data_IF_111000705480
#
_entry.id   IF_111000705480
#
_cell.length_a   1.000
_cell.length_b   1.000
_cell.length_c   1.000
_cell.angle_alpha   90.00
_cell.angle_beta   90.00
_cell.angle_gamma   90.00
#
_symmetry.space_group_name_H-M   'P 1'
#
loop_
_entity.id
_entity.type
_entity.pdbx_description
1 polymer ?
#
# COMPACT_ATOMS: atom_id res chain seq x y z
N UNK A 1 14.02 -60.84 -53.07
CA UNK A 1 12.61 -60.68 -52.45
C UNK A 1 13.07 -61.14 -51.57
N UNK A 2 12.67 -61.07 -50.17
CA UNK A 2 12.52 -60.21 -49.50
C UNK A 2 13.81 -59.85 -48.21
N UNK A 3 13.48 -58.95 -47.97
CA UNK A 3 14.58 -58.21 -47.08
C UNK A 3 13.82 -58.74 -45.74
N UNK A 4 15.16 -59.25 -44.45
CA UNK A 4 15.03 -59.33 -43.39
C UNK A 4 15.30 -58.65 -42.80
N UNK A 5 15.37 -57.29 -41.88
CA UNK A 5 15.94 -55.96 -41.19
C UNK A 5 16.12 -56.88 -39.71
N UNK A 6 17.54 -56.97 -39.37
CA UNK A 6 17.66 -57.26 -37.71
C UNK A 6 18.14 -55.62 -37.70
N UNK A 7 17.57 -54.89 -36.52
CA UNK A 7 17.62 -53.94 -35.60
C UNK A 7 19.00 -54.33 -34.74
N UNK A 8 19.90 -53.21 -34.53
CA UNK A 8 20.99 -53.28 -33.22
C UNK A 8 20.61 -51.51 -32.79
N UNK A 9 20.76 -52.04 -31.04
CA UNK A 9 20.47 -51.28 -30.33
C UNK A 9 21.80 -49.83 -30.14
N UNK A 10 21.11 -48.61 -30.55
CA UNK A 10 22.24 -47.50 -30.18
C UNK A 10 22.72 -47.52 -28.55
N UNK A 11 24.11 -47.39 -27.91
CA UNK A 11 24.40 -47.17 -26.88
C UNK A 11 24.00 -45.52 -26.38
N UNK A 12 23.18 -45.93 -24.96
CA UNK A 12 23.11 -44.65 -24.41
C UNK A 12 24.14 -43.84 -23.59
N UNK A 13 24.86 -43.10 -24.51
CA UNK A 13 26.06 -42.25 -23.65
C UNK A 13 25.33 -41.61 -22.42
N UNK A 14 25.18 -41.80 -21.19
CA UNK A 14 25.21 -41.04 -20.52
C UNK A 14 26.57 -39.90 -20.08
N UNK A 15 26.11 -38.69 -20.76
CA UNK A 15 26.76 -37.41 -20.60
C UNK A 15 26.42 -37.09 -19.50
N UNK A 16 27.33 -36.97 -18.58
CA UNK A 16 27.35 -36.39 -16.87
C UNK A 16 27.88 -35.13 -17.20
N UNK A 17 26.34 -34.21 -17.42
CA UNK A 17 26.36 -32.74 -16.77
C UNK A 17 27.25 -32.29 -16.29
N UNK A 18 28.61 -31.76 -16.52
CA UNK A 18 29.44 -30.90 -16.16
C UNK A 18 29.39 -29.73 -16.03
N UNK A 19 28.45 -29.32 -15.17
CA UNK A 19 27.94 -27.61 -15.03
C UNK A 19 29.16 -26.50 -15.13
N UNK A 20 29.43 -25.90 -15.60
CA UNK A 20 30.42 -25.34 -16.26
C UNK A 20 31.11 -24.34 -15.23
N UNK A 21 32.02 -24.35 -14.40
CA UNK A 21 32.50 -23.15 -13.36
C UNK A 21 33.21 -22.53 -14.37
N UNK A 22 32.53 -21.06 -14.91
CA UNK A 22 33.28 -19.95 -15.46
C UNK A 22 34.28 -19.48 -14.20
N UNK A 23 35.66 -19.01 -15.10
CA UNK A 23 36.69 -19.58 -14.77
C UNK A 23 36.60 -17.91 -13.75
N UNK A 24 37.24 -17.58 -12.20
CA UNK A 24 36.92 -17.03 -11.28
C UNK A 24 37.36 -15.55 -11.81
N UNK A 25 38.14 -14.91 -12.11
CA UNK A 25 38.26 -13.88 -13.20
C UNK A 25 37.31 -13.30 -14.40
N UNK A 26 36.72 -14.41 -14.80
CA UNK A 26 35.10 -13.94 -15.50
C UNK A 26 34.21 -13.45 -14.83
N UNK A 27 33.89 -13.99 -13.86
CA UNK A 27 32.66 -14.16 -12.98
C UNK A 27 33.06 -12.38 -12.73
N UNK A 28 34.16 -12.27 -11.90
CA UNK A 28 34.36 -10.68 -11.55
C UNK A 28 33.70 -9.93 -11.98
N UNK A 29 34.76 -9.85 -13.14
CA UNK A 29 34.70 -8.80 -14.10
C UNK A 29 32.76 -8.28 -14.37
N UNK A 30 32.36 -9.37 -14.82
CA UNK A 30 30.58 -9.63 -14.75
C UNK A 30 30.16 -8.76 -13.43
N UNK A 31 30.02 -9.57 -12.95
CA UNK A 31 29.86 -8.59 -10.93
C UNK A 31 29.97 -7.41 -11.21
N UNK A 32 31.22 -6.86 -11.43
CA UNK A 32 31.76 -5.22 -11.46
C UNK A 32 30.75 -4.49 -12.43
N UNK A 33 30.82 -5.07 -13.30
CA UNK A 33 30.18 -4.61 -14.68
C UNK A 33 28.57 -4.41 -14.20
N UNK A 34 27.96 -4.98 -13.93
CA UNK A 34 26.50 -5.25 -12.97
C UNK A 34 26.52 -4.02 -12.19
N UNK A 35 27.30 -4.18 -11.19
CA UNK A 35 27.70 -3.26 -10.61
C UNK A 35 27.80 -1.94 -10.71
N UNK A 36 28.25 -1.46 -11.74
CA UNK A 36 28.56 -0.21 -12.13
C UNK A 36 27.45 0.29 -13.07
N UNK A 37 26.74 -0.56 -13.87
CA UNK A 37 26.00 -0.08 -14.06
C UNK A 37 24.08 0.28 -13.50
N UNK A 38 24.54 -0.67 -12.37
CA UNK A 38 23.05 -0.04 -10.92
C UNK A 38 23.82 1.04 -9.92
N UNK A 39 24.80 1.50 -9.96
CA UNK A 39 25.22 2.52 -9.54
C UNK A 39 24.89 3.48 -10.86
N UNK A 40 25.11 3.29 -12.28
CA UNK A 40 24.42 4.48 -13.20
C UNK A 40 23.25 4.72 -13.11
N UNK A 41 22.11 3.60 -12.84
CA UNK A 41 21.49 3.95 -12.99
C UNK A 41 20.84 4.48 -11.85
N UNK A 42 21.16 4.51 -10.66
CA UNK A 42 20.97 4.63 -8.96
C UNK A 42 21.33 6.24 -9.34
N UNK A 43 22.45 6.64 -9.87
CA UNK A 43 22.92 8.05 -10.12
C UNK A 43 21.63 8.95 -10.87
N UNK A 44 22.03 8.71 -11.99
CA UNK A 44 20.34 8.78 -12.94
C UNK A 44 19.17 9.33 -12.60
N UNK A 45 18.71 8.57 -11.67
CA UNK A 45 17.58 8.31 -10.78
C UNK A 45 18.03 9.31 -9.78
N UNK A 46 18.97 9.44 -9.23
CA UNK A 46 19.01 10.70 -7.83
C UNK A 46 19.12 11.70 -8.57
N UNK A 47 19.83 12.29 -9.73
CA UNK A 47 20.25 13.54 -10.45
C UNK A 47 18.60 13.82 -10.67
N UNK A 48 17.79 13.31 -10.77
CA UNK A 48 16.57 13.34 -11.30
C UNK A 48 15.55 13.69 -10.37
N UNK A 49 15.76 12.73 -9.35
CA UNK A 49 14.92 12.95 -8.21
C UNK A 49 14.34 14.47 -7.28
N UNK A 50 15.11 15.36 -7.41
CA UNK A 50 14.76 16.62 -7.32
C UNK A 50 13.47 17.36 -8.42
N UNK A 51 14.03 17.26 -9.05
CA UNK A 51 13.24 17.85 -10.58
C UNK A 51 11.54 17.03 -10.08
N UNK A 52 11.81 15.74 -9.97
CA UNK A 52 10.47 15.03 -9.41
C UNK A 52 9.80 15.46 -8.14
N UNK A 53 10.29 15.32 -7.47
CA UNK A 53 9.69 15.75 -5.90
C UNK A 53 8.88 17.10 -6.27
N UNK A 54 9.49 18.11 -6.99
CA UNK A 54 9.40 19.60 -6.96
C UNK A 54 8.29 19.02 -8.33
N UNK A 55 8.08 18.38 -9.26
CA UNK A 55 6.58 18.57 -9.86
C UNK A 55 5.78 17.97 -9.37
N UNK A 56 6.20 16.66 -8.55
CA UNK A 56 4.89 16.42 -7.19
C UNK A 56 4.39 17.17 -6.18
N UNK A 57 4.89 17.69 -5.54
CA UNK A 57 4.73 18.99 -4.92
C UNK A 57 4.32 20.21 -5.29
N UNK A 58 4.40 20.92 -6.37
CA UNK A 58 3.68 21.93 -7.12
C UNK A 58 2.10 21.30 -7.75
N UNK A 59 1.99 19.98 -7.98
CA UNK A 59 0.65 19.45 -8.45
C UNK A 59 0.63 19.30 -7.68
N UNK A 60 0.63 18.83 -5.87
CA UNK A 60 -0.14 18.52 -5.04
C UNK A 60 -0.90 19.74 -4.55
N UNK A 61 0.43 21.04 -4.30
CA UNK A 61 0.12 22.24 -4.17
C UNK A 61 -1.16 22.97 -5.05
N UNK A 62 -0.70 22.72 -6.38
CA UNK A 62 -1.83 23.43 -7.30
C UNK A 62 -3.41 22.83 -7.07
N UNK A 63 -3.54 21.26 -6.18
CA UNK A 63 -5.32 20.78 -6.18
C UNK A 63 -5.20 20.94 -5.03
N UNK A 64 -4.25 21.36 -3.66
CA UNK A 64 -5.09 21.61 -2.21
C UNK A 64 -4.98 23.18 -2.01
N UNK A 65 -4.69 23.73 -2.69
CA UNK A 65 -4.25 25.41 -2.49
C UNK A 65 -5.91 25.50 -2.57
N UNK A 66 -6.55 26.10 -1.55
CA UNK A 66 -7.52 27.06 -1.34
C UNK A 66 -7.59 28.45 -2.73
N UNK A 67 -8.03 28.38 -3.71
CA UNK A 67 -7.55 29.63 -4.56
C UNK A 67 -8.98 29.53 -5.46
N UNK A 68 -9.82 30.26 -5.87
CA UNK A 68 -10.79 30.50 -6.57
C UNK A 68 -10.90 29.73 -7.67
N UNK A 69 -11.71 29.01 -7.93
CA UNK A 69 -11.97 27.64 -9.00
C UNK A 69 -11.36 26.58 -9.45
N UNK A 70 -10.50 26.74 -7.84
CA UNK A 70 -9.33 25.30 -7.69
C UNK A 70 -10.20 24.10 -7.15
N UNK A 71 -9.89 22.97 -7.35
CA UNK A 71 -10.79 21.47 -6.82
C UNK A 71 -10.96 22.01 -5.57
N UNK A 72 -9.82 22.18 -4.74
CA UNK A 72 -9.66 22.39 -3.57
C UNK A 72 -10.73 23.01 -2.90
N UNK A 73 -11.15 24.51 -3.49
CA UNK A 73 -11.75 24.86 -2.79
C UNK A 73 -13.16 24.65 -3.58
N UNK A 74 -13.59 23.88 -4.29
CA UNK A 74 -14.73 23.35 -4.85
C UNK A 74 -15.20 22.25 -3.86
N UNK A 75 -14.53 21.56 -3.21
CA UNK A 75 -13.94 20.54 -2.52
C UNK A 75 -14.80 21.19 -1.19
N UNK A 76 -13.84 22.19 -0.56
CA UNK A 76 -14.20 22.74 0.48
C UNK A 76 -15.58 23.67 0.69
N UNK A 77 -15.67 24.05 -0.38
CA UNK A 77 -17.45 25.09 -0.41
C UNK A 77 -18.30 23.69 -0.31
N UNK A 78 -17.98 22.52 -1.33
CA UNK A 78 -19.11 21.53 -1.03
C UNK A 78 -18.27 20.08 -0.61
N UNK A 79 -18.41 19.72 0.42
CA UNK A 79 -17.52 18.77 1.11
C UNK A 79 -18.14 17.27 -0.02
N UNK A 80 -17.32 16.58 -0.50
CA UNK A 80 -17.58 15.43 -1.18
C UNK A 80 -18.34 14.74 -0.20
N UNK A 81 -18.22 14.24 0.72
CA UNK A 81 -18.74 13.43 2.04
C UNK A 81 -19.72 14.45 2.99
N UNK A 82 -20.77 13.65 2.98
CA UNK A 82 -21.40 14.18 3.91
C UNK A 82 -21.25 13.20 5.18
N UNK A 83 -21.25 14.51 6.23
CA UNK A 83 -20.75 14.18 7.84
C UNK A 83 -22.27 13.31 8.44
N UNK A 84 -22.61 12.32 8.44
CA UNK A 84 -24.35 12.18 9.62
C UNK A 84 -23.00 12.42 10.80
N UNK A 85 -23.68 13.05 12.01
CA UNK A 85 -23.30 13.19 13.29
C UNK A 85 -25.07 12.15 14.11
N UNK A 86 -24.54 11.25 15.05
CA UNK A 86 -25.39 10.68 15.48
C UNK A 86 -24.93 11.12 17.25
N UNK A 87 -26.37 11.62 17.74
CA UNK A 87 -26.30 11.64 19.25
C UNK A 87 -27.26 10.73 20.02
N UNK A 88 -26.71 10.30 21.06
CA UNK A 88 -27.03 9.37 21.76
C UNK A 88 -27.28 10.20 23.33
N UNK A 89 -28.62 9.92 23.80
CA UNK A 89 -29.28 10.26 24.68
C UNK A 89 -28.82 9.37 25.72
N UNK A 90 -28.31 9.68 27.26
CA UNK A 90 -28.38 9.37 28.57
C UNK A 90 -29.89 9.02 29.49
N UNK A 91 -30.55 8.60 28.98
CA UNK A 91 -31.97 8.58 30.00
C UNK A 91 -31.85 8.06 31.42
N UNK A 92 -31.66 9.06 32.26
CA UNK A 92 -31.49 8.72 34.08
C UNK A 92 -33.19 7.88 34.46
N UNK A 93 -32.63 6.71 34.53
CA UNK A 93 -34.13 5.63 35.16
C UNK A 93 -33.87 5.80 36.74
N UNK A 94 -33.61 6.07 37.60
CA UNK A 94 -33.46 5.96 39.02
C UNK A 94 -33.56 7.17 39.21
N UNK A 95 -33.87 8.39 38.69
CA UNK A 95 -33.98 10.05 39.32
C UNK A 95 -34.56 10.51 40.28
N UNK A 96 -35.56 9.23 40.94
CA UNK A 96 -36.35 9.50 42.27
C UNK A 96 -35.42 8.79 43.37
N UNK A 97 -34.74 7.71 43.60
CA UNK A 97 -33.86 7.16 44.05
C UNK A 97 -32.54 8.38 44.52
N UNK A 98 -31.92 8.44 43.75
CA UNK A 98 -30.97 9.92 43.07
C UNK A 98 -31.19 11.09 44.64
N UNK A 99 -32.51 11.16 44.07
CA UNK A 99 -32.66 12.41 45.01
C UNK A 99 -33.19 12.41 45.90
N UNK A 100 -33.67 11.39 46.83
CA UNK A 100 -34.12 11.07 47.78
C UNK A 100 -33.33 10.00 49.06
N UNK A 101 -32.44 9.31 48.29
CA UNK A 101 -31.85 8.55 49.09
C UNK A 101 -30.37 9.11 49.17
N UNK A 102 -29.76 9.49 50.22
CA UNK A 102 -29.14 9.72 50.57
C UNK A 102 -27.26 8.67 50.53
N UNK A 103 -28.12 7.38 50.53
CA UNK A 103 -27.32 6.33 50.41
C UNK A 103 -27.20 5.84 49.02
N UNK A 104 -27.85 6.08 48.31
CA UNK A 104 -27.71 5.47 46.78
C UNK A 104 -27.16 6.31 45.72
N UNK A 105 -25.41 5.91 45.85
CA UNK A 105 -24.91 6.82 44.93
C UNK A 105 -25.05 6.06 43.19
N UNK A 106 -25.20 5.60 42.88
CA UNK A 106 -25.20 4.85 41.59
C UNK A 106 -26.02 5.48 40.66
N UNK A 107 -25.75 5.91 39.80
CA UNK A 107 -26.59 6.66 38.49
C UNK A 107 -27.03 5.53 37.40
N UNK A 108 -27.76 5.28 37.83
CA UNK A 108 -28.56 4.26 35.83
C UNK A 108 -29.50 4.76 34.87
N UNK A 109 -27.84 4.40 34.14
CA UNK A 109 -29.05 5.44 32.68
C UNK A 109 -29.48 4.26 31.89
N UNK A 110 -30.16 4.39 30.92
CA UNK A 110 -30.48 3.60 29.52
C UNK A 110 -30.15 4.49 28.44
N UNK A 111 -29.46 3.86 27.84
CA UNK A 111 -28.92 4.70 26.32
C UNK A 111 -29.69 4.32 25.43
N UNK A 112 -30.29 6.03 24.85
CA UNK A 112 -31.68 5.92 23.84
C UNK A 112 -30.56 5.22 22.44
N UNK A 113 -31.69 4.81 21.62
CA UNK A 113 -31.56 4.90 19.87
C UNK A 113 -31.18 6.07 19.34
N UNK A 114 -29.70 5.74 18.25
CA UNK A 114 -28.88 6.94 17.71
C UNK A 114 -29.96 8.03 17.24
N UNK A 115 -29.95 9.72 16.98
CA UNK A 115 -30.56 10.27 16.36
C UNK A 115 -29.39 10.61 15.52
N UNK A 116 -29.67 10.50 14.27
CA UNK A 116 -29.33 10.65 13.19
C UNK A 116 -29.37 12.13 12.34
N UNK A 117 -28.16 12.90 12.49
CA UNK A 117 -28.23 15.01 12.23
C UNK A 117 -27.40 14.56 10.64
N UNK A 118 -28.06 14.52 9.53
CA UNK A 118 -27.64 15.31 7.81
C UNK A 118 -27.37 16.77 8.22
#
# INVERSE_FOLDING_TARGET
>A
MEQVSSSSTSPTSQTRKTIPIWPFPLRLICEIFILVLFFVVLFIFALKWPDTENKIHGIILSKTRLAPMSDGNISWMNPPVTTIREYRLFNITNYMDIMTDTNSPLMEFRETEPFPYK
#
